data_IF_472751701797
#
_entry.id   IF_472751701797
#
_cell.length_a   1.000
_cell.length_b   1.000
_cell.length_c   1.000
_cell.angle_alpha   90.00
_cell.angle_beta   90.00
_cell.angle_gamma   90.00
#
_symmetry.space_group_name_H-M   'P 1'
#
loop_
_entity.id
_entity.type
_entity.pdbx_description
1 polymer ?
#
# COMPACT_ATOMS: atom_id res chain seq x y z
N UNK A 1 -6.08 -7.41 17.17
CA UNK A 1 -6.66 -6.31 16.16
C UNK A 1 -6.90 -6.41 15.21
N UNK A 2 -7.72 -5.60 14.50
CA UNK A 2 -8.64 -5.07 13.54
C UNK A 2 -7.56 -4.80 12.52
N UNK A 3 -7.87 -5.77 11.36
CA UNK A 3 -7.19 -5.04 10.16
C UNK A 3 -7.88 -4.43 9.21
N UNK A 4 -7.57 -3.41 8.33
CA UNK A 4 -8.14 -2.08 7.68
C UNK A 4 -8.65 -2.86 7.11
N UNK A 5 -9.20 -4.02 6.56
CA UNK A 5 -10.19 -4.00 5.56
C UNK A 5 -11.27 -4.46 6.61
N UNK A 6 -10.85 -5.06 7.60
CA UNK A 6 -11.67 -5.09 8.75
C UNK A 6 -12.83 -4.00 9.20
N UNK A 7 -11.91 -2.94 9.72
CA UNK A 7 -12.46 -1.54 9.92
C UNK A 7 -13.33 -0.83 8.99
N UNK A 8 -12.79 -0.99 7.76
CA UNK A 8 -13.71 -0.36 6.36
C UNK A 8 -15.02 -1.54 6.34
N UNK A 9 -15.25 -2.87 6.56
CA UNK A 9 -16.25 -3.07 6.49
C UNK A 9 -17.31 -2.86 7.43
N UNK A 10 -16.58 -2.39 8.82
CA UNK A 10 -17.34 -2.09 10.21
C UNK A 10 -18.44 -0.68 9.51
N UNK A 11 -17.38 0.53 8.91
CA UNK A 11 -17.98 1.64 8.63
C UNK A 11 -19.04 1.46 7.80
N UNK A 12 -19.17 0.23 7.15
CA UNK A 12 -20.17 0.14 5.66
C UNK A 12 -19.92 1.45 4.28
N UNK A 13 -18.13 1.78 4.87
CA UNK A 13 -18.07 1.90 3.33
C UNK A 13 -17.48 0.53 2.16
N UNK A 14 -17.70 1.11 0.99
CA UNK A 14 -18.08 0.30 -0.43
C UNK A 14 -17.33 0.70 -1.26
N UNK A 15 -16.55 1.81 -1.25
CA UNK A 15 -15.27 2.55 -2.48
C UNK A 15 -14.25 1.10 -2.78
N UNK A 16 -13.64 1.49 -4.06
CA UNK A 16 -13.02 0.73 -4.86
C UNK A 16 -11.60 1.25 -3.43
N UNK A 17 -10.91 -0.17 -3.49
CA UNK A 17 -9.40 0.32 -2.90
C UNK A 17 -8.38 0.02 -3.94
N UNK A 18 -7.13 1.07 -4.15
CA UNK A 18 -6.39 0.92 -5.15
C UNK A 18 -4.87 1.00 -3.94
N UNK A 19 -4.72 -0.52 -4.11
CA UNK A 19 -3.41 -0.70 -3.19
C UNK A 19 -2.33 0.53 -4.37
N UNK A 20 -1.53 0.99 -3.59
CA UNK A 20 -0.26 1.39 -3.77
C UNK A 20 1.02 1.27 -3.38
N UNK A 21 1.43 0.15 -4.33
CA UNK A 21 3.11 -0.71 -3.84
C UNK A 21 3.81 1.23 -4.05
N UNK A 22 4.76 0.74 -2.38
CA UNK A 22 5.80 1.64 -2.28
C UNK A 22 7.18 1.62 -3.46
N UNK A 23 7.59 2.25 -3.69
CA UNK A 23 8.49 2.75 -4.77
C UNK A 23 9.77 3.18 -4.07
N UNK A 24 11.19 3.36 -4.58
CA UNK A 24 12.22 4.36 -3.69
C UNK A 24 12.67 5.39 -4.75
N UNK A 25 11.57 5.77 -5.79
CA UNK A 25 11.73 6.69 -6.99
C UNK A 25 12.15 8.26 -6.33
N UNK A 26 11.61 8.47 -5.46
CA UNK A 26 12.01 10.04 -4.40
C UNK A 26 13.40 10.02 -3.78
N UNK A 27 14.24 9.07 -3.86
CA UNK A 27 15.52 9.35 -3.20
C UNK A 27 16.17 10.20 -3.59
N UNK A 28 16.55 10.15 -5.32
CA UNK A 28 17.27 11.10 -5.76
C UNK A 28 16.97 12.60 -5.85
N UNK A 29 15.40 12.79 -5.15
CA UNK A 29 14.77 14.72 -4.83
C UNK A 29 15.41 14.83 -3.67
N UNK A 30 15.66 13.23 -2.94
CA UNK A 30 15.80 14.41 -0.88
C UNK A 30 17.28 14.38 -1.41
N UNK A 31 18.11 13.68 -1.68
CA UNK A 31 19.44 14.21 -2.24
C UNK A 31 19.90 15.04 -2.94
N UNK A 32 19.42 15.72 -3.58
CA UNK A 32 19.51 17.20 -4.39
C UNK A 32 18.86 17.86 -3.31
N UNK A 33 17.96 18.37 -2.62
CA UNK A 33 17.71 18.94 -1.45
C UNK A 33 18.50 18.97 -0.55
N UNK A 34 19.69 18.10 -0.28
CA UNK A 34 20.29 17.77 1.10
C UNK A 34 19.79 17.28 1.67
N UNK A 35 18.62 16.48 2.04
CA UNK A 35 17.57 15.87 3.13
C UNK A 35 17.99 13.92 3.03
N UNK A 36 17.90 14.01 4.37
CA UNK A 36 18.14 12.60 4.63
C UNK A 36 16.91 11.88 4.06
N UNK A 37 17.04 10.95 3.33
CA UNK A 37 15.78 9.85 2.73
C UNK A 37 15.14 9.09 3.89
N UNK A 38 14.40 8.87 4.70
CA UNK A 38 14.42 7.63 6.19
C UNK A 38 14.32 6.77 6.00
N UNK A 39 13.80 6.03 4.31
CA UNK A 39 13.36 4.71 4.18
C UNK A 39 14.41 4.35 3.00
N UNK A 40 15.67 4.93 2.89
CA UNK A 40 16.29 4.27 2.29
C UNK A 40 17.27 2.81 2.09
N UNK A 41 16.45 1.92 3.47
CA UNK A 41 17.32 0.56 3.51
C UNK A 41 15.81 0.01 3.28
N UNK A 42 14.63 0.70 3.33
CA UNK A 42 13.26 -0.23 3.04
C UNK A 42 13.18 -0.73 1.39
N UNK A 43 12.77 -1.77 0.94
CA UNK A 43 12.96 -2.73 0.23
C UNK A 43 11.39 -2.49 -0.61
N UNK A 44 11.33 -1.97 -1.83
CA UNK A 44 9.76 -2.40 -2.37
C UNK A 44 8.87 -3.46 -2.13
N UNK A 45 7.96 -3.80 -1.68
CA UNK A 45 7.20 -4.96 -1.58
C UNK A 45 7.45 -5.83 -2.75
N UNK A 46 7.14 -7.25 -3.03
CA UNK A 46 7.38 -7.73 -3.81
C UNK A 46 6.08 -8.04 -4.10
N UNK A 47 5.92 -8.65 -5.52
CA UNK A 47 4.44 -8.93 -6.51
C UNK A 47 3.72 -9.93 -5.16
N UNK A 48 3.84 -11.03 -5.01
CA UNK A 48 3.74 -11.39 -4.26
C UNK A 48 3.09 -11.33 -2.52
N UNK A 49 3.69 -10.90 -2.10
CA UNK A 49 3.95 -9.53 -1.02
C UNK A 49 2.21 -8.73 -1.06
N UNK A 50 1.89 -8.02 -1.81
CA UNK A 50 1.21 -6.87 -2.76
C UNK A 50 -0.09 -7.64 -3.02
N UNK A 51 0.29 -8.73 -3.69
CA UNK A 51 -1.25 -9.69 -4.17
C UNK A 51 -1.63 -10.28 -2.40
N UNK A 52 -1.01 -10.38 -1.77
CA UNK A 52 -1.63 -10.91 -0.68
C UNK A 52 -2.18 -10.01 0.44
N UNK A 53 -1.74 -8.80 0.23
CA UNK A 53 -2.61 -7.70 0.79
C UNK A 53 -3.70 -7.61 0.00
N UNK A 54 -3.51 -7.32 -1.02
CA UNK A 54 -5.22 -7.55 -2.31
C UNK A 54 -6.37 -8.18 -1.69
N UNK A 55 -5.83 -10.04 -1.73
CA UNK A 55 -6.26 -10.86 -1.12
C UNK A 55 -7.32 -10.75 0.08
N UNK A 56 -6.60 -10.19 1.32
CA UNK A 56 -7.25 -9.51 2.33
C UNK A 56 -8.41 -8.62 2.45
N UNK A 57 -8.00 -7.80 1.35
CA UNK A 57 -9.12 -6.99 1.28
C UNK A 57 -10.49 -7.77 0.47
N UNK A 58 -10.06 -8.51 -1.25
CA UNK A 58 -10.75 -9.13 -1.42
C UNK A 58 -11.83 -10.32 -1.08
N UNK A 59 -11.24 -10.55 0.06
CA UNK A 59 -11.98 -11.61 0.92
C UNK A 59 -13.42 -10.98 1.74
N UNK A 60 -12.98 -9.74 2.00
CA UNK A 60 -13.77 -8.88 2.64
C UNK A 60 -15.08 -8.11 1.98
N UNK A 61 -15.30 -8.31 0.46
CA UNK A 61 -15.72 -8.34 -0.46
C UNK A 61 -15.35 -6.40 -1.16
N UNK A 62 -14.07 -5.88 -0.97
CA UNK A 62 -13.99 -5.25 -1.82
C UNK A 62 -13.69 -5.03 -3.48
N UNK A 63 -13.70 -4.43 -4.02
CA UNK A 63 -13.03 -4.01 -5.56
C UNK A 63 -12.01 -3.77 -5.02
N UNK A 64 -10.62 -4.47 -5.74
CA UNK A 64 -9.10 -3.93 -5.89
C UNK A 64 -8.48 -3.53 -6.86
N UNK A 65 -7.99 -2.54 -7.21
CA UNK A 65 -6.74 -2.87 -7.92
C UNK A 65 -5.27 -2.67 -7.28
N UNK A 66 -4.13 -2.70 -8.09
CA UNK A 66 -3.15 -2.82 -7.70
C UNK A 66 -2.05 -1.62 -8.60
N UNK A 67 -2.03 -0.63 -8.52
CA UNK A 67 -1.68 0.43 -9.00
C UNK A 67 -2.64 1.61 -8.88
N UNK A 68 -2.07 2.93 -9.54
CA UNK A 68 -2.77 3.79 -9.58
C UNK A 68 -3.17 3.92 -11.42
#
# INVERSE_FOLDING_TARGET
>A
MISMAGYLRETGWSGRVNLLPYHHIAIHKYEKLGMDYGMKNIRPPSAAEVEQAAKIFRERGFVVSIGG
#
